data_IF_150791691526
#
_entry.id   IF_150791691526
#
_cell.length_a   1.000
_cell.length_b   1.000
_cell.length_c   1.000
_cell.angle_alpha   90.00
_cell.angle_beta   90.00
_cell.angle_gamma   90.00
#
_symmetry.space_group_name_H-M   'P 1'
#
loop_
_entity.id
_entity.type
_entity.pdbx_description
1 polymer ?
#
# COMPACT_ATOMS: atom_id res chain seq x y z
N UNK A 1 23.83 -11.77 -7.52
CA UNK A 1 24.61 -11.31 -6.74
C UNK A 1 23.63 -9.95 -5.61
N UNK A 2 23.91 -10.06 -4.74
CA UNK A 2 23.41 -8.51 -4.13
C UNK A 2 23.81 -7.28 -4.47
N UNK A 3 22.91 -7.54 -5.20
CA UNK A 3 23.53 -5.27 -5.55
C UNK A 3 23.40 -4.74 -4.09
N UNK A 4 24.84 -3.96 -3.61
CA UNK A 4 24.67 -3.72 -2.37
C UNK A 4 23.98 -2.29 -2.53
N UNK A 5 22.73 -2.25 -2.33
CA UNK A 5 21.54 -0.80 -2.81
C UNK A 5 22.07 -0.12 -1.70
N UNK A 6 22.93 0.76 -1.71
CA UNK A 6 23.45 2.22 -0.59
C UNK A 6 21.70 3.02 -0.89
N UNK A 7 20.80 2.16 0.52
CA UNK A 7 19.86 3.30 1.08
C UNK A 7 20.38 4.36 1.70
N UNK A 8 20.46 5.69 0.83
CA UNK A 8 20.96 7.00 1.18
C UNK A 8 20.26 7.41 2.31
N UNK A 9 19.96 7.79 2.93
CA UNK A 9 19.00 8.44 4.27
C UNK A 9 19.49 10.15 4.26
N UNK A 10 17.89 10.36 3.76
CA UNK A 10 17.80 11.75 3.64
C UNK A 10 16.85 11.85 5.14
N UNK A 11 16.99 13.27 5.75
CA UNK A 11 16.45 13.30 6.83
C UNK A 11 14.91 14.07 6.67
N UNK A 12 14.84 15.05 5.85
CA UNK A 12 13.68 15.60 5.10
C UNK A 12 12.53 14.65 4.70
N UNK A 13 13.06 13.37 4.14
CA UNK A 13 12.51 12.22 3.87
C UNK A 13 11.91 11.27 5.01
N UNK A 14 12.86 11.09 5.65
CA UNK A 14 12.35 10.65 7.37
C UNK A 14 11.70 11.42 8.07
N UNK A 15 11.48 12.50 8.41
CA UNK A 15 10.19 13.94 8.47
C UNK A 15 9.16 13.43 8.30
N UNK A 16 8.95 13.55 6.54
CA UNK A 16 7.74 12.87 5.72
C UNK A 16 6.88 12.11 6.18
N UNK A 17 7.86 11.10 6.16
CA UNK A 17 7.46 9.64 6.47
C UNK A 17 6.77 9.34 7.48
N UNK A 18 7.87 9.78 8.75
CA UNK A 18 6.98 9.63 10.59
C UNK A 18 5.68 10.35 10.43
N UNK A 19 5.82 11.53 9.78
CA UNK A 19 4.02 12.26 9.65
C UNK A 19 3.08 11.73 8.96
N UNK A 20 3.19 10.80 8.19
CA UNK A 20 2.42 10.30 6.96
C UNK A 20 2.19 9.05 8.30
N UNK A 21 3.12 8.07 8.12
CA UNK A 21 3.21 7.09 9.73
C UNK A 21 2.09 7.68 10.99
N UNK A 22 2.83 8.75 11.18
CA UNK A 22 2.20 9.05 12.53
C UNK A 22 0.21 9.47 12.31
N UNK A 23 -0.15 10.01 11.09
CA UNK A 23 -1.16 9.87 10.25
C UNK A 23 -2.07 7.94 10.10
N UNK A 24 -1.58 7.84 9.53
CA UNK A 24 -1.81 6.37 9.44
C UNK A 24 -1.81 5.32 10.82
N UNK A 25 -1.51 5.67 11.91
CA UNK A 25 -1.74 5.15 13.23
C UNK A 25 -2.77 5.85 13.97
N UNK A 26 -2.95 7.00 13.59
CA UNK A 26 -3.68 7.63 14.05
C UNK A 26 -5.77 7.04 13.48
N UNK A 27 -5.44 7.04 12.19
CA UNK A 27 -6.39 6.30 11.07
C UNK A 27 -6.75 4.93 12.11
N UNK A 28 -5.21 4.05 11.74
CA UNK A 28 -5.93 2.83 12.42
C UNK A 28 -6.50 2.94 14.05
N UNK A 29 -5.94 3.71 14.56
CA UNK A 29 -7.01 4.05 15.96
C UNK A 29 -8.07 4.41 16.03
N UNK A 30 -8.43 4.81 14.92
CA UNK A 30 -9.66 5.88 14.73
C UNK A 30 -11.14 4.82 14.99
N UNK A 31 -11.97 5.40 15.86
CA UNK A 31 -13.62 4.23 16.07
C UNK A 31 -14.26 3.93 14.79
N UNK A 32 -13.86 4.50 13.53
CA UNK A 32 -14.83 3.86 12.54
C UNK A 32 -13.67 2.77 12.12
N UNK A 33 -12.28 2.80 12.19
CA UNK A 33 -11.72 2.01 11.63
C UNK A 33 -11.47 0.65 12.37
N UNK A 34 -12.17 1.02 13.88
CA UNK A 34 -12.26 -0.24 14.79
C UNK A 34 -13.69 -1.07 14.88
N UNK A 35 -14.49 -0.16 13.94
CA UNK A 35 -15.79 -0.32 13.60
C UNK A 35 -15.64 -1.69 12.85
N UNK A 36 -14.78 -1.10 11.35
CA UNK A 36 -14.46 -2.10 10.39
C UNK A 36 -13.98 -3.12 10.75
N UNK A 37 -13.17 -3.05 11.79
CA UNK A 37 -12.29 -4.32 11.90
C UNK A 37 -12.96 -5.19 12.84
N UNK A 38 -13.87 -4.98 13.68
CA UNK A 38 -14.93 -5.72 14.50
C UNK A 38 -15.80 -6.32 13.34
N UNK A 39 -16.29 -5.61 12.04
CA UNK A 39 -17.46 -6.00 11.48
C UNK A 39 -16.69 -7.37 10.45
N UNK A 40 -15.28 -7.14 10.02
CA UNK A 40 -14.74 -8.11 9.49
C UNK A 40 -14.82 -9.32 10.06
N UNK A 41 -14.33 -8.94 11.43
CA UNK A 41 -14.32 -10.12 12.35
C UNK A 41 -15.72 -11.04 12.57
N UNK A 42 -16.76 -10.37 12.56
CA UNK A 42 -17.86 -10.69 12.68
C UNK A 42 -18.27 -11.42 11.30
N UNK A 43 -17.77 -11.09 10.41
CA UNK A 43 -18.39 -11.66 9.17
C UNK A 43 -17.63 -13.07 8.89
N UNK A 44 -16.12 -13.06 9.32
CA UNK A 44 -15.25 -14.21 9.37
C UNK A 44 -16.15 -15.29 9.72
N UNK A 45 -16.79 -14.60 11.40
CA UNK A 45 -17.48 -15.58 11.86
C UNK A 45 -18.55 -16.22 11.75
N UNK A 46 -19.17 -15.64 10.61
CA UNK A 46 -20.72 -15.83 10.29
C UNK A 46 -21.99 -15.29 11.13
N UNK A 47 -21.52 -14.21 11.56
CA UNK A 47 -22.43 -12.97 12.60
C UNK A 47 -22.40 -11.96 11.86
N UNK A 48 -22.61 -11.49 10.89
CA UNK A 48 -22.49 -10.01 10.04
C UNK A 48 -23.67 -9.85 10.13
N UNK A 49 -23.62 -8.11 10.40
CA UNK A 49 -24.77 -7.01 10.39
C UNK A 49 -25.09 -6.73 9.06
N UNK A 50 -24.28 -6.36 8.17
CA UNK A 50 -24.23 -6.29 7.28
C UNK A 50 -23.20 -6.72 6.31
N UNK A 51 -23.87 -6.26 5.05
CA UNK A 51 -22.46 -6.68 3.52
C UNK A 51 -21.31 -5.65 3.61
N UNK A 52 -20.30 -6.22 4.01
CA UNK A 52 -18.64 -5.63 3.61
C UNK A 52 -18.21 -5.30 2.51
N UNK A 53 -18.29 -4.27 1.93
CA UNK A 53 -17.59 -4.02 0.89
C UNK A 53 -15.82 -2.93 0.66
N UNK A 54 -15.61 -4.13 -0.37
CA UNK A 54 -14.32 -3.82 -0.63
C UNK A 54 -13.62 -3.25 -1.59
N UNK A 55 -13.34 -2.12 -2.19
CA UNK A 55 -12.88 -1.35 -3.39
C UNK A 55 -11.64 -1.58 -3.56
N UNK A 56 -11.28 -2.37 -5.35
CA UNK A 56 -9.92 -2.37 -5.00
C UNK A 56 -9.48 -1.37 -6.21
N UNK A 57 -9.32 0.12 -5.96
CA UNK A 57 -9.01 1.27 -6.86
C UNK A 57 -7.96 0.79 -7.70
N UNK A 58 -7.21 0.16 -7.36
CA UNK A 58 -5.73 -0.76 -8.48
C UNK A 58 -5.70 0.43 -9.20
N UNK A 59 -5.65 1.10 -10.48
CA UNK A 59 -4.70 1.58 -11.40
C UNK A 59 -4.86 2.95 -11.52
N UNK A 60 -6.22 3.37 -11.04
CA UNK A 60 -7.44 4.60 -10.98
C UNK A 60 -6.30 5.26 -9.66
N UNK A 61 -5.76 4.59 -8.46
CA UNK A 61 -5.10 5.45 -7.59
C UNK A 61 -3.82 6.52 -8.03
N UNK A 62 -3.21 5.78 -9.24
CA UNK A 62 -2.14 6.53 -9.89
C UNK A 62 -2.71 7.72 -10.63
N UNK A 63 -3.71 8.24 -10.42
CA UNK A 63 -4.36 10.07 -11.06
C UNK A 63 -4.96 10.25 -9.75
N UNK A 64 -5.73 9.89 -9.01
CA UNK A 64 -5.54 10.37 -7.48
C UNK A 64 -4.86 10.64 -6.44
N UNK A 65 -3.11 10.26 -6.38
CA UNK A 65 -2.45 9.92 -5.56
C UNK A 65 -0.87 9.91 -6.65
N UNK A 66 -0.68 11.02 -7.69
CA UNK A 66 0.89 11.12 -8.31
C UNK A 66 1.66 11.14 -7.75
N UNK A 67 2.76 10.99 -8.41
CA UNK A 67 4.07 11.18 -8.26
C UNK A 67 4.41 12.51 -7.97
N UNK A 68 3.90 13.51 -8.58
CA UNK A 68 4.32 14.38 -8.67
C UNK A 68 3.52 15.51 -6.96
N UNK A 69 3.05 14.95 -6.63
CA UNK A 69 2.43 14.72 -4.53
C UNK A 69 3.42 14.65 -4.09
N UNK A 70 4.22 13.37 -4.68
CA UNK A 70 5.19 13.47 -3.35
C UNK A 70 6.73 14.34 -3.33
N UNK A 71 6.97 14.01 -1.94
CA UNK A 71 8.08 15.18 -1.85
C UNK A 71 9.63 14.43 -1.21
N UNK A 72 9.26 13.32 -0.98
CA UNK A 72 10.46 12.36 -0.38
C UNK A 72 11.61 12.76 -1.97
N UNK A 73 12.83 12.45 -1.54
CA UNK A 73 13.95 12.67 -2.65
C UNK A 73 13.80 11.37 -2.65
N UNK A 74 14.83 10.56 -1.53
CA UNK A 74 14.69 9.37 -2.28
C UNK A 74 14.17 7.85 -2.44
N UNK A 75 14.29 7.39 -3.97
CA UNK A 75 13.52 6.48 -4.80
C UNK A 75 12.82 5.33 -3.62
N UNK A 76 13.41 5.27 -2.59
CA UNK A 76 12.77 4.00 -1.40
C UNK A 76 11.68 4.86 -0.40
N UNK A 77 12.33 6.36 0.16
CA UNK A 77 11.14 7.04 0.84
C UNK A 77 10.18 7.24 -0.20
N UNK A 78 10.96 7.71 -1.58
CA UNK A 78 9.02 8.16 -2.17
C UNK A 78 8.32 6.70 -2.42
N UNK A 79 8.50 5.30 -2.47
CA UNK A 79 7.92 4.20 -2.48
C UNK A 79 6.88 4.56 -1.41
N UNK A 80 7.43 4.43 -0.49
CA UNK A 80 6.58 4.57 1.19
C UNK A 80 5.92 5.39 1.04
N UNK A 81 6.28 6.91 0.62
CA UNK A 81 5.41 8.07 0.62
C UNK A 81 4.32 7.59 -0.08
N UNK A 82 4.36 7.19 -1.32
CA UNK A 82 3.44 6.90 -2.33
C UNK A 82 2.14 5.98 -1.90
N UNK A 83 2.76 4.85 -0.80
CA UNK A 83 2.05 3.70 -0.32
C UNK A 83 1.33 4.38 0.90
N UNK A 84 1.67 5.20 1.72
CA UNK A 84 1.02 6.10 2.64
C UNK A 84 0.34 6.99 2.41
N UNK A 85 0.25 8.06 1.03
CA UNK A 85 -0.14 8.73 0.47
C UNK A 85 -1.58 8.01 0.06
N UNK A 86 -1.59 6.83 -0.56
CA UNK A 86 -2.61 6.21 -1.16
C UNK A 86 -3.23 5.31 -0.20
N UNK A 87 -3.11 5.12 1.47
CA UNK A 87 -3.62 4.36 2.41
C UNK A 87 -4.80 5.83 2.39
N UNK A 88 -3.70 6.65 2.81
CA UNK A 88 -4.39 7.82 3.80
C UNK A 88 -5.94 7.94 2.74
N UNK A 89 -5.40 8.28 1.25
CA UNK A 89 -6.21 8.95 0.43
C UNK A 89 -7.59 7.59 0.40
N UNK A 90 -7.42 6.52 0.63
CA UNK A 90 -8.22 5.34 0.08
C UNK A 90 -9.16 5.76 1.70
N UNK A 91 -8.70 5.53 2.61
CA UNK A 91 -9.41 5.88 3.92
C UNK A 91 -10.38 7.01 3.97
N UNK A 92 -9.98 8.22 2.97
CA UNK A 92 -10.71 9.15 3.44
C UNK A 92 -11.55 9.64 2.38
N UNK A 93 -11.31 9.08 1.05
CA UNK A 93 -11.86 9.12 0.22
C UNK A 93 -13.23 7.98 -0.41
N UNK A 94 -12.22 6.88 -0.18
CA UNK A 94 -12.89 5.57 -1.03
C UNK A 94 -14.39 5.31 -0.10
N UNK A 95 -13.46 4.91 1.32
CA UNK A 95 -14.36 5.24 2.56
C UNK A 95 -15.10 3.88 2.82
N UNK A 96 -14.82 2.90 1.68
CA UNK A 96 -15.44 1.41 2.00
C UNK A 96 -15.07 0.83 3.08
N UNK A 97 -15.21 -0.53 3.68
CA UNK A 97 -14.69 -1.56 4.63
C UNK A 97 -13.42 -1.67 4.92
N UNK A 98 -12.37 -1.44 4.39
CA UNK A 98 -11.15 -1.62 4.24
C UNK A 98 -10.65 -1.36 5.76
N UNK A 99 -9.69 -2.33 6.31
CA UNK A 99 -9.00 -1.78 7.64
C UNK A 99 -7.77 -1.53 7.36
N UNK A 100 -7.49 -0.14 8.13
CA UNK A 100 -5.64 0.49 7.82
C UNK A 100 -5.26 0.03 9.37
N UNK A 101 -4.37 -0.65 9.40
CA UNK A 101 -3.16 -1.19 10.42
C UNK A 101 -2.23 -0.37 10.54
N UNK A 102 -1.62 -0.79 12.13
CA UNK A 102 -1.08 0.49 12.32
C UNK A 102 0.31 -0.26 12.44
N UNK A 103 0.82 -0.52 11.08
CA UNK A 103 2.72 -1.36 10.96
C UNK A 103 2.45 -1.55 9.21
N UNK A 104 3.99 -1.50 9.22
CA UNK A 104 4.24 -1.69 7.37
C UNK A 104 4.75 -2.92 7.21
N UNK A 105 4.37 -3.72 5.87
CA UNK A 105 4.43 -4.54 5.40
C UNK A 105 6.21 -5.00 5.04
N UNK A 106 7.21 -5.30 5.21
CA UNK A 106 8.26 -5.68 4.41
C UNK A 106 8.25 -6.63 3.90
N UNK A 107 7.88 -6.74 2.62
CA UNK A 107 7.40 -7.89 1.65
C UNK A 107 9.30 -8.52 1.17
N UNK A 108 8.94 -9.89 0.98
CA UNK A 108 10.21 -10.90 0.43
C UNK A 108 10.77 -10.19 -0.81
N UNK A 109 12.28 -10.33 -1.02
CA UNK A 109 12.72 -9.90 -2.20
C UNK A 109 12.94 -11.45 -2.90
N UNK A 110 11.81 -11.66 -3.54
CA UNK A 110 12.08 -13.09 -4.20
C UNK A 110 12.41 -12.74 -5.64
N UNK A 111 13.84 -13.60 -6.33
CA UNK A 111 14.11 -13.74 -7.66
C UNK A 111 13.80 -14.94 -8.07
N UNK A 112 13.03 -15.28 -9.33
CA UNK A 112 13.00 -16.52 -10.07
C UNK A 112 14.36 -17.48 -10.14
N UNK A 113 15.15 -17.94 -10.98
CA UNK A 113 16.29 -18.06 -11.48
C UNK A 113 15.63 -18.81 -12.55
N UNK A 114 14.14 -19.16 -13.05
CA UNK A 114 13.90 -19.79 -14.08
C UNK A 114 14.07 -21.33 -14.40
N UNK A 115 14.66 -21.99 -12.94
CA UNK A 115 15.30 -23.39 -13.06
C UNK A 115 16.24 -23.82 -14.06
N UNK A 116 17.40 -22.68 -14.39
CA UNK A 116 18.14 -23.42 -15.56
C UNK A 116 17.64 -23.29 -17.17
N UNK A 117 16.03 -22.63 -17.13
CA UNK A 117 15.45 -22.46 -18.48
C UNK A 117 14.61 -21.47 -18.87
N UNK A 118 15.31 -20.41 -19.37
CA UNK A 118 14.39 -19.23 -19.39
C UNK A 118 12.89 -19.05 -20.15
N UNK A 119 12.06 -19.31 -19.66
CA UNK A 119 10.81 -19.27 -20.65
C UNK A 119 10.85 -18.25 -21.65
N UNK A 120 10.27 -18.74 -22.84
CA UNK A 120 10.15 -18.06 -23.68
C UNK A 120 8.26 -17.48 -24.00
N UNK A 121 8.28 -16.18 -23.72
CA UNK A 121 6.71 -15.67 -23.59
C UNK A 121 6.57 -15.07 -25.49
N UNK A 122 5.80 -15.81 -25.88
CA UNK A 122 5.11 -15.21 -27.15
C UNK A 122 3.76 -14.64 -26.79
N UNK A 123 3.51 -13.02 -26.59
CA UNK A 123 2.55 -12.47 -26.81
C UNK A 123 2.34 -12.22 -28.16
N UNK A 124 0.53 -11.87 -28.25
CA UNK A 124 0.04 -11.52 -29.45
C UNK A 124 0.20 -10.00 -29.15
N UNK A 125 0.93 -8.96 -30.62
CA UNK A 125 0.65 -7.45 -31.09
C UNK A 125 -0.91 -6.83 -30.70
N UNK A 126 -1.47 -7.31 -29.75
CA UNK A 126 -2.54 -6.85 -30.12
C UNK A 126 -3.14 -6.37 -28.43
N UNK A 127 -2.78 -5.85 -27.63
CA UNK A 127 -3.13 -5.08 -26.39
C UNK A 127 -3.20 -3.66 -25.76
N UNK A 128 -3.08 -3.12 -26.39
CA UNK A 128 -2.94 -1.24 -26.13
C UNK A 128 -4.19 -1.63 -24.45
#
# INVERSE_FOLDING_TARGET
MATNSQWKINQNDLTILRDLAKKISDIANSPINQERRESWYKHNSLESSRPLVLIESGIALNELVTESDLKCQEGWARGLELGFRRTIYHFENIKDDEVVEPYINCNWHVSVSNYGCEAIYERGDSGT
#
